data_IF_474391574865
#
_entry.id   IF_474391574865
#
_cell.length_a   1.000
_cell.length_b   1.000
_cell.length_c   1.000
_cell.angle_alpha   90.00
_cell.angle_beta   90.00
_cell.angle_gamma   90.00
#
_symmetry.space_group_name_H-M   'P 1'
#
loop_
_entity.id
_entity.type
_entity.pdbx_description
1 polymer ?
#
# COMPACT_ATOMS: atom_id res chain seq x y z
N UNK A 1 23.04 8.24 21.56
CA UNK A 1 21.44 7.53 22.17
C UNK A 1 20.39 7.29 21.08
N UNK A 2 20.24 7.63 20.09
CA UNK A 2 18.94 7.46 18.83
C UNK A 2 19.45 5.76 18.22
N UNK A 3 20.87 6.01 18.04
CA UNK A 3 21.85 4.66 17.86
C UNK A 3 21.30 3.05 18.52
N UNK A 4 21.74 3.78 20.14
CA UNK A 4 21.97 2.78 21.27
C UNK A 4 20.92 2.43 20.90
N UNK A 5 19.92 3.12 21.29
CA UNK A 5 17.93 2.30 21.47
C UNK A 5 17.85 1.67 20.23
N UNK A 6 18.27 2.32 19.19
CA UNK A 6 17.95 1.07 17.55
C UNK A 6 18.80 -0.27 17.59
N UNK A 7 19.49 -0.28 17.93
CA UNK A 7 20.65 -1.67 18.50
C UNK A 7 19.83 -2.48 19.26
N UNK A 8 19.45 -2.07 20.69
CA UNK A 8 19.05 -2.75 21.16
C UNK A 8 17.66 -2.88 21.03
N UNK A 9 16.72 -2.48 20.63
CA UNK A 9 15.36 -2.88 19.93
C UNK A 9 15.49 -3.77 18.39
N UNK A 10 16.55 -3.87 18.18
CA UNK A 10 17.20 -5.20 17.32
C UNK A 10 17.26 -6.09 17.70
N UNK A 11 18.29 -6.07 18.97
CA UNK A 11 18.21 -7.07 19.60
C UNK A 11 16.91 -8.03 20.01
N UNK A 12 15.74 -7.72 20.31
CA UNK A 12 15.00 -7.67 20.69
C UNK A 12 14.56 -7.48 21.68
N UNK A 13 15.52 -6.64 22.70
CA UNK A 13 15.03 -6.24 24.04
C UNK A 13 13.87 -5.36 24.03
N UNK A 14 13.50 -5.31 25.04
CA UNK A 14 11.92 -4.96 25.58
C UNK A 14 12.19 -2.96 25.96
N UNK A 15 11.68 -2.33 25.63
CA UNK A 15 12.11 -0.69 26.20
C UNK A 15 12.46 -1.05 27.85
N UNK A 16 13.62 0.16 28.63
CA UNK A 16 13.68 0.17 29.88
C UNK A 16 11.87 1.35 30.51
N UNK A 17 11.53 0.39 31.31
CA UNK A 17 9.87 1.20 31.74
C UNK A 17 11.04 2.00 33.14
N UNK A 18 11.86 2.18 33.77
CA UNK A 18 12.75 3.07 34.57
C UNK A 18 13.81 3.50 33.99
N UNK A 19 13.53 4.91 34.62
CA UNK A 19 14.38 6.12 34.12
C UNK A 19 16.11 6.00 34.35
N UNK A 20 16.23 5.41 35.94
CA UNK A 20 17.22 5.39 36.31
C UNK A 20 18.25 4.01 35.56
N UNK A 21 17.29 2.74 34.93
CA UNK A 21 17.64 1.72 34.86
C UNK A 21 18.28 1.96 33.09
N UNK A 22 17.25 3.19 32.69
CA UNK A 22 17.20 4.00 31.13
C UNK A 22 18.85 4.28 30.86
N UNK A 23 19.22 5.56 32.20
CA UNK A 23 20.25 5.89 31.93
C UNK A 23 21.93 4.99 32.10
N UNK A 24 21.83 4.19 32.97
CA UNK A 24 22.86 3.20 33.42
C UNK A 24 23.00 2.39 31.94
N UNK A 25 21.91 2.02 31.04
CA UNK A 25 21.97 1.37 29.80
C UNK A 25 22.46 1.90 28.72
N UNK A 26 22.15 3.64 28.46
CA UNK A 26 22.34 4.24 27.55
C UNK A 26 23.84 4.76 27.99
N UNK A 27 24.55 4.82 28.89
CA UNK A 27 26.10 5.19 29.29
C UNK A 27 26.65 4.03 29.16
N UNK A 28 26.29 2.81 29.77
CA UNK A 28 27.25 1.64 29.59
C UNK A 28 27.38 1.29 27.87
N UNK A 29 26.18 1.65 26.94
CA UNK A 29 26.70 1.01 25.59
C UNK A 29 26.98 2.15 25.29
N UNK A 30 27.68 3.33 25.68
CA UNK A 30 27.79 4.84 24.91
C UNK A 30 28.29 5.74 25.72
N UNK A 31 30.09 5.70 26.14
CA UNK A 31 30.63 6.72 27.25
C UNK A 31 30.26 8.01 26.69
N UNK A 32 29.77 8.77 25.75
CA UNK A 32 29.76 9.70 24.73
C UNK A 32 28.26 10.62 25.76
N UNK A 33 27.30 9.36 26.11
CA UNK A 33 26.01 10.02 26.28
C UNK A 33 26.29 9.98 28.04
N UNK A 34 27.46 9.89 28.49
CA UNK A 34 27.32 10.47 30.07
C UNK A 34 26.64 12.02 30.11
N UNK A 35 25.89 11.91 31.12
CA UNK A 35 25.17 13.19 31.81
C UNK A 35 24.04 14.12 30.75
N UNK A 36 24.22 12.96 29.46
CA UNK A 36 22.77 13.43 28.40
C UNK A 36 21.78 13.73 28.75
N UNK A 37 21.30 12.70 29.45
CA UNK A 37 20.44 12.64 30.06
C UNK A 37 19.93 13.58 31.02
N UNK A 38 20.80 14.23 31.98
CA UNK A 38 21.08 14.83 33.01
C UNK A 38 20.83 16.39 32.60
N UNK A 39 21.26 16.81 31.27
CA UNK A 39 21.33 17.51 30.72
C UNK A 39 19.84 17.58 30.45
N UNK A 40 19.34 17.36 29.36
CA UNK A 40 17.70 17.23 29.13
C UNK A 40 16.73 17.34 30.76
N UNK A 41 16.91 16.60 32.04
CA UNK A 41 16.38 16.31 32.53
C UNK A 41 16.31 17.83 33.79
N UNK A 42 17.63 18.20 33.50
CA UNK A 42 17.61 19.91 34.32
C UNK A 42 16.87 20.60 33.03
N UNK A 43 16.78 20.83 31.92
CA UNK A 43 16.26 21.47 31.00
C UNK A 43 14.56 21.50 30.73
N UNK A 44 14.31 20.71 31.71
CA UNK A 44 12.81 20.56 32.21
C UNK A 44 12.54 21.23 33.57
N UNK A 45 13.39 22.17 33.62
CA UNK A 45 13.30 22.63 35.61
C UNK A 45 12.89 22.18 36.29
N UNK A 46 13.49 21.36 37.07
CA UNK A 46 13.18 20.14 37.90
C UNK A 46 12.98 20.78 39.57
N UNK A 47 14.09 22.17 39.60
CA UNK A 47 14.72 22.85 40.49
C UNK A 47 13.12 23.01 41.26
N UNK A 48 12.65 22.83 42.66
CA UNK A 48 12.21 23.41 43.17
C UNK A 48 10.60 22.37 43.26
N UNK A 49 10.89 21.47 42.65
CA UNK A 49 9.56 20.53 42.82
C UNK A 49 9.83 19.41 43.69
N UNK A 50 8.58 18.65 43.89
CA UNK A 50 8.30 17.66 44.57
C UNK A 50 9.27 16.36 44.25
N UNK A 51 9.67 15.58 45.18
CA UNK A 51 9.90 14.36 44.64
C UNK A 51 9.46 13.54 43.98
N UNK A 52 7.90 13.32 44.15
CA UNK A 52 6.75 12.33 43.14
C UNK A 52 6.73 13.59 41.72
N UNK A 53 7.37 14.47 41.53
CA UNK A 53 6.79 15.82 40.33
C UNK A 53 8.36 15.17 39.58
N UNK A 54 9.20 15.26 40.37
CA UNK A 54 10.81 15.08 39.51
C UNK A 54 11.15 13.65 39.19
N UNK A 55 10.53 12.62 39.90
CA UNK A 55 10.17 11.26 39.23
C UNK A 55 9.74 11.04 37.91
N UNK A 56 8.36 11.99 37.79
CA UNK A 56 7.56 11.80 36.73
C UNK A 56 8.40 12.75 35.74
N UNK A 57 9.01 14.21 35.94
CA UNK A 57 9.71 14.43 35.13
C UNK A 57 10.73 13.55 34.23
N UNK A 58 11.64 12.65 35.16
CA UNK A 58 12.92 11.50 34.55
C UNK A 58 11.81 10.72 33.51
N UNK A 59 10.93 10.50 33.95
CA UNK A 59 9.62 9.40 33.23
C UNK A 59 9.78 10.33 31.91
N UNK A 60 9.22 11.20 31.67
CA UNK A 60 9.32 12.08 30.48
C UNK A 60 10.04 12.22 29.74
N UNK A 61 11.03 13.00 30.40
CA UNK A 61 12.58 12.35 29.22
C UNK A 61 13.16 11.34 29.03
N UNK A 62 12.70 10.08 29.30
CA UNK A 62 13.12 9.02 29.24
C UNK A 62 12.32 8.65 28.08
N UNK A 63 10.67 8.64 27.71
CA UNK A 63 9.82 8.80 26.88
C UNK A 63 10.54 9.28 25.49
N UNK A 64 10.55 10.94 26.08
CA UNK A 64 10.91 11.50 24.85
C UNK A 64 12.14 11.06 23.98
N UNK A 65 13.33 10.50 24.91
CA UNK A 65 14.24 9.66 24.18
C UNK A 65 13.86 8.85 23.21
N UNK A 66 12.83 8.07 23.78
CA UNK A 66 12.22 7.12 23.11
C UNK A 66 11.49 7.18 21.63
N UNK A 67 10.91 8.71 21.76
CA UNK A 67 10.48 9.16 21.09
C UNK A 67 10.97 9.63 19.85
N UNK A 68 12.10 10.63 20.19
CA UNK A 68 13.29 11.03 19.38
C UNK A 68 14.18 9.87 18.26
N UNK A 69 14.27 8.72 19.10
CA UNK A 69 14.78 7.53 18.40
C UNK A 69 13.80 6.96 17.36
N UNK A 70 12.26 6.78 17.98
CA UNK A 70 10.82 6.12 16.80
C UNK A 70 11.12 7.39 15.85
N UNK A 71 11.23 8.79 16.04
CA UNK A 71 11.18 9.74 14.95
C UNK A 71 12.66 9.70 14.02
N UNK A 72 13.72 9.52 14.39
CA UNK A 72 15.15 9.44 13.43
C UNK A 72 15.06 8.02 12.74
N UNK A 73 14.55 7.06 13.23
CA UNK A 73 15.11 5.85 12.83
C UNK A 73 14.21 4.70 12.19
N UNK A 74 12.67 5.28 12.65
CA UNK A 74 11.53 4.59 11.74
C UNK A 74 11.27 5.85 10.62
N UNK A 75 10.50 7.58 11.14
CA UNK A 75 9.70 8.27 10.30
C UNK A 75 10.91 8.81 9.43
N UNK A 76 12.01 9.22 9.93
CA UNK A 76 13.03 10.13 8.92
C UNK A 76 13.64 8.66 8.07
N UNK A 77 13.63 7.33 8.17
CA UNK A 77 14.37 6.71 7.31
C UNK A 77 13.64 6.53 6.45
N UNK A 78 11.77 6.09 6.86
CA UNK A 78 10.68 5.80 5.73
C UNK A 78 10.88 7.17 5.12
N UNK A 79 10.63 8.32 5.16
CA UNK A 79 10.92 9.38 3.98
C UNK A 79 12.13 9.57 3.50
N UNK A 80 13.13 9.54 3.65
CA UNK A 80 14.14 9.27 3.13
C UNK A 80 14.35 8.73 2.29
N UNK A 81 13.62 7.25 2.03
CA UNK A 81 13.72 6.12 1.06
C UNK A 81 12.19 6.78 0.41
N UNK A 82 11.34 7.30 0.67
CA UNK A 82 10.43 8.00 -0.29
C UNK A 82 10.67 8.89 -1.34
N UNK A 83 11.41 9.49 -0.76
CA UNK A 83 12.10 10.86 -1.62
C UNK A 83 12.72 10.21 -2.76
N UNK A 84 14.07 9.19 -1.89
CA UNK A 84 15.08 8.57 -3.20
C UNK A 84 13.67 8.39 -3.88
N UNK A 85 13.28 7.03 -4.00
CA UNK A 85 12.34 6.16 -4.17
C UNK A 85 11.66 7.10 -5.96
N UNK A 86 11.01 8.24 -5.51
CA UNK A 86 10.57 9.22 -6.37
C UNK A 86 11.73 9.86 -7.35
N UNK A 87 12.61 10.22 -6.53
CA UNK A 87 13.67 10.82 -7.42
C UNK A 87 14.29 9.88 -8.69
N UNK A 88 14.73 8.43 -8.17
CA UNK A 88 14.99 7.58 -9.04
C UNK A 88 13.80 7.25 -10.30
N UNK A 89 12.47 7.03 -9.93
CA UNK A 89 11.32 6.86 -11.00
C UNK A 89 11.28 8.02 -11.67
N UNK A 90 11.33 9.20 -10.92
CA UNK A 90 11.43 10.62 -11.92
C UNK A 90 12.49 10.33 -12.75
N UNK A 91 13.49 9.78 -13.20
CA UNK A 91 14.32 9.70 -13.95
C UNK A 91 15.92 10.34 -13.61
N UNK A 92 15.79 10.91 -12.37
CA UNK A 92 16.57 11.35 -11.79
C UNK A 92 18.36 10.86 -11.89
N UNK A 93 19.14 11.42 -12.48
CA UNK A 93 20.47 10.95 -12.84
C UNK A 93 21.18 10.11 -11.08
N UNK A 94 22.02 9.47 -11.16
CA UNK A 94 22.33 8.44 -9.90
C UNK A 94 23.66 9.23 -9.25
N UNK A 95 24.02 10.23 -10.26
CA UNK A 95 25.27 11.31 -9.40
C UNK A 95 24.02 12.37 -8.47
N UNK A 96 23.18 13.24 -9.18
CA UNK A 96 22.08 13.80 -8.22
C UNK A 96 21.63 13.17 -7.13
N UNK A 97 20.87 11.91 -7.20
CA UNK A 97 20.63 11.41 -6.15
C UNK A 97 21.34 10.76 -4.94
N UNK A 98 22.91 10.81 -5.20
CA UNK A 98 23.47 10.49 -4.30
C UNK A 98 24.58 11.87 -3.80
N UNK A 99 24.59 13.20 -4.61
CA UNK A 99 24.23 14.24 -3.71
C UNK A 99 23.26 14.68 -2.81
N UNK A 100 22.11 14.27 -3.45
CA UNK A 100 21.23 14.50 -2.04
C UNK A 100 21.15 13.69 -1.09
N UNK A 101 21.94 12.36 -1.43
CA UNK A 101 21.62 11.39 -0.08
C UNK A 101 22.80 12.15 0.94
N UNK A 102 24.24 12.72 0.11
CA UNK A 102 25.46 13.38 1.14
C UNK A 102 25.03 14.69 1.44
N UNK A 103 23.90 15.29 1.09
CA UNK A 103 23.20 16.52 1.85
C UNK A 103 22.45 16.12 3.07
N UNK A 104 22.22 14.51 3.09
CA UNK A 104 21.28 13.84 4.18
C UNK A 104 19.51 13.97 3.99
N UNK A 105 19.07 14.43 3.02
CA UNK A 105 17.83 14.71 2.46
C UNK A 105 16.97 13.43 2.62
N UNK A 106 18.25 12.14 1.36
CA UNK A 106 17.36 10.68 0.75
C UNK A 106 18.95 9.74 1.36
N UNK A 107 18.54 9.13 0.93
CA UNK A 107 19.64 7.79 0.98
C UNK A 107 19.86 7.09 -0.49
N UNK A 108 21.26 6.53 -0.42
CA UNK A 108 22.04 6.43 -1.94
C UNK A 108 21.23 5.85 -2.58
N UNK A 109 21.47 5.97 -3.98
CA UNK A 109 21.35 5.04 -5.23
C UNK A 109 21.25 3.52 -4.80
N UNK A 110 22.31 2.91 -4.29
CA UNK A 110 22.58 1.89 -4.67
C UNK A 110 21.58 0.69 -3.79
N UNK A 111 21.38 1.79 -2.10
CA UNK A 111 20.22 1.31 -1.39
C UNK A 111 18.88 1.15 -1.90
N UNK A 112 18.43 1.70 -3.48
CA UNK A 112 17.19 2.06 -3.50
C UNK A 112 17.26 0.65 -4.52
N UNK A 113 18.36 0.51 -5.37
CA UNK A 113 18.88 -0.54 -6.16
C UNK A 113 18.80 -1.72 -5.25
N UNK A 114 19.28 -2.22 -4.59
CA UNK A 114 19.41 -3.14 -3.85
C UNK A 114 17.76 -3.68 -3.10
N UNK A 115 16.86 -3.06 -2.94
CA UNK A 115 15.86 -3.23 -2.47
C UNK A 115 14.64 -3.33 -3.50
N UNK A 116 14.81 -2.63 -4.21
CA UNK A 116 14.35 -2.88 -5.67
C UNK A 116 14.48 -4.40 -6.05
N UNK A 117 15.70 -5.08 -6.49
CA UNK A 117 15.96 -6.41 -6.91
C UNK A 117 15.73 -7.32 -5.67
N UNK A 118 15.48 -7.27 -4.71
CA UNK A 118 15.17 -7.95 -3.14
C UNK A 118 13.48 -8.10 -4.07
N UNK A 119 13.00 -7.22 -4.06
CA UNK A 119 11.55 -7.22 -4.58
C UNK A 119 11.29 -8.02 -5.71
N UNK A 120 12.28 -7.65 -6.38
CA UNK A 120 12.21 -8.42 -7.82
C UNK A 120 11.93 -9.83 -8.25
N UNK A 121 13.57 -10.46 -7.01
CA UNK A 121 13.55 -11.32 -6.29
C UNK A 121 12.46 -12.42 -5.84
N UNK A 122 11.62 -11.80 -5.23
CA UNK A 122 10.25 -11.89 -4.28
C UNK A 122 9.31 -11.97 -4.58
N UNK A 123 9.56 -11.30 -6.11
CA UNK A 123 8.15 -11.38 -6.64
C UNK A 123 7.43 -12.48 -7.16
N UNK A 124 7.88 -13.11 -7.90
CA UNK A 124 7.60 -14.78 -8.08
C UNK A 124 6.58 -15.53 -7.27
N UNK A 125 7.47 -15.42 -5.77
CA UNK A 125 6.98 -16.20 -5.18
C UNK A 125 5.46 -16.04 -4.14
N UNK A 126 5.82 -14.39 -4.52
CA UNK A 126 5.02 -13.65 -3.50
C UNK A 126 3.77 -13.89 -4.64
N UNK A 127 3.62 -13.57 -5.84
CA UNK A 127 2.34 -13.45 -6.86
C UNK A 127 1.86 -14.98 -6.66
N UNK A 128 3.05 -16.03 -6.85
CA UNK A 128 2.42 -17.70 -6.39
C UNK A 128 2.01 -17.95 -4.99
N UNK A 129 2.15 -17.22 -4.15
CA UNK A 129 1.56 -17.49 -2.99
C UNK A 129 -0.26 -16.71 -2.74
N UNK A 130 -0.18 -15.43 -3.37
CA UNK A 130 -1.24 -15.20 -3.44
C UNK A 130 -2.36 -15.39 -4.36
N UNK A 131 -1.93 -16.15 -5.80
CA UNK A 131 -2.80 -17.17 -6.37
C UNK A 131 -3.47 -18.05 -6.00
N UNK A 132 -2.62 -19.06 -5.00
CA UNK A 132 -2.43 -19.72 -4.25
C UNK A 132 -3.58 -19.89 -3.13
N UNK A 133 -4.04 -19.10 -2.29
CA UNK A 133 -4.13 -18.13 -1.48
C UNK A 133 -6.04 -17.82 -1.63
N UNK A 134 -6.02 -17.76 -3.03
CA UNK A 134 -7.32 -16.85 -3.94
C UNK A 134 -7.57 -17.57 -4.25
N UNK A 135 -7.49 -19.02 -4.86
CA UNK A 135 -7.60 -19.61 -6.47
C UNK A 135 -8.59 -19.44 -6.33
N UNK A 136 -10.04 -19.35 -6.06
CA UNK A 136 -11.38 -19.56 -5.79
C UNK A 136 -12.11 -18.48 -6.28
N UNK A 137 -11.54 -17.27 -6.13
CA UNK A 137 -12.20 -16.09 -5.72
C UNK A 137 -11.11 -15.36 -6.68
N UNK A 138 -10.49 -15.76 -7.60
CA UNK A 138 -9.45 -14.55 -8.07
C UNK A 138 -9.81 -14.60 -9.92
N UNK A 139 -9.90 -13.17 -10.44
CA UNK A 139 -9.82 -13.40 -11.63
C UNK A 139 -8.52 -12.59 -12.18
N UNK A 140 -8.17 -12.70 -13.30
CA UNK A 140 -6.72 -12.52 -13.70
C UNK A 140 -7.38 -12.28 -15.37
N UNK A 141 -6.80 -10.79 -15.25
CA UNK A 141 -6.96 -10.10 -16.46
C UNK A 141 -5.57 -9.47 -17.48
N UNK A 142 -5.30 -9.69 -18.40
CA UNK A 142 -4.71 -9.12 -19.18
C UNK A 142 -4.96 -7.64 -19.69
N UNK A 143 -4.81 -7.10 -19.82
CA UNK A 143 -5.00 -5.80 -20.63
C UNK A 143 -4.14 -5.09 -21.39
N UNK A 144 -3.99 -4.95 -22.66
CA UNK A 144 -3.46 -4.33 -23.28
C UNK A 144 -3.15 -3.03 -23.16
N UNK A 145 -1.98 -2.25 -23.05
CA UNK A 145 -1.86 -0.95 -22.68
C UNK A 145 -2.25 -0.11 -23.95
N UNK A 146 -2.59 -0.53 -25.29
CA UNK A 146 -2.98 0.05 -26.29
C UNK A 146 -1.48 0.72 -26.70
N UNK A 147 -0.41 0.96 -26.58
CA UNK A 147 0.50 1.49 -27.33
C UNK A 147 0.72 1.51 -28.39
N UNK A 148 0.01 1.00 -29.26
CA UNK A 148 0.75 0.21 -30.56
C UNK A 148 -0.59 1.02 -31.18
N UNK A 149 -1.76 1.82 -30.87
CA UNK A 149 -2.88 2.28 -31.65
C UNK A 149 -3.11 3.78 -32.31
N UNK A 150 -1.91 4.08 -32.01
CA UNK A 150 -1.16 5.51 -31.99
C UNK A 150 -0.29 5.73 -33.37
N UNK A 151 0.03 4.39 -34.05
CA UNK A 151 0.82 4.38 -35.61
C UNK A 151 -0.13 4.35 -36.50
N UNK A 152 -0.03 4.42 -38.06
CA UNK A 152 -0.66 4.46 -39.24
C UNK A 152 0.04 2.66 -39.39
N UNK A 153 -1.08 1.78 -39.22
CA UNK A 153 -0.93 0.99 -39.78
C UNK A 153 -1.88 0.17 -41.10
N UNK A 154 -1.31 -0.24 -41.71
CA UNK A 154 -1.96 -1.00 -42.77
C UNK A 154 -2.32 -2.16 -42.37
N UNK A 155 -4.05 -2.35 -42.13
CA UNK A 155 -4.45 -3.58 -41.72
C UNK A 155 -4.03 -4.75 -43.20
N UNK A 156 -2.59 -5.45 -43.21
CA UNK A 156 -2.07 -6.57 -43.87
C UNK A 156 -1.53 -7.43 -43.37
N UNK A 157 -1.10 -7.09 -41.27
CA UNK A 157 -0.52 -8.06 -40.55
C UNK A 157 -1.28 -8.22 -39.00
N UNK A 158 -1.87 -9.88 -38.89
CA UNK A 158 -2.21 -10.38 -37.88
C UNK A 158 -1.43 -9.95 -36.73
N UNK A 159 -0.33 -8.84 -36.34
CA UNK A 159 0.58 -8.89 -35.42
C UNK A 159 -0.20 -8.78 -34.19
N UNK A 160 -0.32 -10.02 -33.29
CA UNK A 160 -1.06 -10.07 -31.81
C UNK A 160 0.22 -9.07 -30.83
N UNK A 161 -0.21 -8.06 -30.25
CA UNK A 161 -0.13 -7.79 -29.53
C UNK A 161 1.71 -7.98 -28.55
N UNK A 162 2.58 -7.40 -28.56
CA UNK A 162 4.09 -8.14 -27.75
C UNK A 162 3.26 -8.36 -26.56
N UNK A 163 3.66 -9.14 -25.69
CA UNK A 163 3.48 -9.20 -24.18
C UNK A 163 4.04 -7.82 -23.21
N UNK A 164 5.10 -7.26 -24.10
CA UNK A 164 6.14 -6.00 -23.24
C UNK A 164 4.76 -5.14 -23.01
N UNK A 165 3.45 -5.41 -23.86
CA UNK A 165 2.62 -4.22 -23.96
C UNK A 165 1.33 -4.66 -23.37
N UNK A 166 1.39 -5.41 -22.09
CA UNK A 166 0.59 -6.37 -21.77
C UNK A 166 0.88 -5.86 -20.00
N UNK A 167 -0.79 -5.34 -18.94
CA UNK A 167 -0.31 -5.31 -18.01
C UNK A 167 -1.28 -6.24 -17.47
N UNK A 168 -0.82 -7.03 -16.24
CA UNK A 168 -1.87 -8.11 -15.73
C UNK A 168 -2.24 -7.30 -14.65
N UNK A 169 -3.33 -8.27 -14.09
CA UNK A 169 -4.35 -7.33 -12.95
C UNK A 169 -5.16 -8.66 -12.07
N UNK A 170 -4.53 -8.94 -11.07
CA UNK A 170 -5.47 -9.28 -10.15
C UNK A 170 -6.69 -8.83 -9.67
N UNK A 171 -8.04 -9.85 -9.23
CA UNK A 171 -9.07 -9.02 -9.02
C UNK A 171 -9.52 -9.99 -7.93
N UNK A 172 -9.38 -9.59 -7.14
CA UNK A 172 -9.89 -10.58 -6.15
C UNK A 172 -11.39 -10.19 -5.96
N UNK A 173 -12.40 -11.20 -6.08
CA UNK A 173 -14.05 -11.48 -5.91
C UNK A 173 -14.16 -11.78 -4.57
N UNK A 174 -15.45 -11.60 -4.47
CA UNK A 174 -16.37 -12.03 -2.82
C UNK A 174 -16.33 -13.42 -3.49
N UNK A 175 -16.49 -13.96 -2.16
CA UNK A 175 -16.82 -15.81 -1.97
C UNK A 175 -18.37 -15.75 -2.41
N UNK A 176 -18.40 -16.14 -3.63
CA UNK A 176 -19.38 -16.10 -4.67
C UNK A 176 -19.31 -17.85 -4.92
N UNK A 177 -20.63 -18.06 -4.73
CA UNK A 177 -20.68 -20.01 -5.23
C UNK A 177 -20.28 -19.97 -6.40
N UNK A 178 -19.83 -21.09 -6.27
CA UNK A 178 -19.99 -21.53 -8.11
C UNK A 178 -21.37 -21.25 -8.46
N UNK A 179 -20.93 -21.28 -9.55
CA UNK A 179 -22.37 -21.30 -11.08
C UNK A 179 -22.58 -22.68 -10.76
N UNK A 180 -23.65 -23.25 -10.31
CA UNK A 180 -23.85 -24.55 -10.13
C UNK A 180 -24.17 -25.34 -12.00
N UNK A 181 -23.39 -26.11 -12.13
CA UNK A 181 -23.23 -26.63 -13.53
C UNK A 181 -24.63 -27.24 -14.44
N UNK A 182 -25.37 -27.42 -13.40
CA UNK A 182 -26.88 -27.73 -13.40
C UNK A 182 -27.89 -26.68 -12.86
N UNK A 183 -28.79 -26.49 -13.45
CA UNK A 183 -30.10 -25.91 -12.28
C UNK A 183 -30.91 -26.43 -11.72
N UNK A 184 -31.47 -25.95 -10.80
CA UNK A 184 -32.76 -26.67 -9.76
C UNK A 184 -33.34 -27.74 -10.56
N UNK A 185 -33.26 -27.74 -11.80
CA UNK A 185 -34.10 -29.04 -12.59
C UNK A 185 -33.34 -30.01 -13.63
N UNK A 186 -32.05 -30.08 -13.19
CA UNK A 186 -31.03 -30.59 -13.88
C UNK A 186 -30.83 -30.30 -15.47
N UNK A 187 -30.81 -28.94 -15.87
CA UNK A 187 -30.18 -28.55 -16.96
C UNK A 187 -28.87 -27.97 -16.79
N UNK A 188 -28.52 -28.28 -17.60
CA UNK A 188 -27.09 -27.71 -17.93
C UNK A 188 -27.20 -26.23 -17.70
N UNK A 189 -26.09 -25.30 -16.93
CA UNK A 189 -26.37 -24.00 -16.90
C UNK A 189 -25.41 -23.61 -18.30
N UNK A 190 -24.26 -24.47 -18.35
CA UNK A 190 -23.34 -24.56 -19.42
C UNK A 190 -24.46 -25.12 -21.27
N UNK A 191 -24.60 -23.94 -21.88
CA UNK A 191 -24.78 -24.37 -23.13
C UNK A 191 -23.98 -25.12 -24.02
N UNK A 192 -24.40 -26.59 -24.16
CA UNK A 192 -23.27 -27.33 -24.66
C UNK A 192 -23.15 -27.51 -26.23
N UNK A 193 -23.64 -26.00 -27.03
CA UNK A 193 -23.50 -25.57 -28.08
C UNK A 193 -22.95 -24.06 -28.13
N UNK A 194 -22.04 -23.86 -27.13
CA UNK A 194 -21.33 -22.78 -26.63
C UNK A 194 -22.24 -21.35 -26.96
N UNK A 195 -22.10 -20.01 -26.39
CA UNK A 195 -23.16 -18.76 -25.92
C UNK A 195 -23.02 -18.49 -27.24
N UNK A 196 -24.33 -18.55 -28.15
CA UNK A 196 -24.61 -17.97 -29.18
C UNK A 196 -24.99 -16.46 -29.08
N UNK A 197 -23.20 -16.26 -29.78
CA UNK A 197 -22.65 -15.11 -30.18
C UNK A 197 -24.31 -13.79 -30.39
N UNK A 198 -24.99 -14.23 -31.11
CA UNK A 198 -25.82 -13.51 -31.58
C UNK A 198 -26.86 -12.71 -30.84
N UNK A 199 -27.42 -14.04 -29.75
CA UNK A 199 -28.37 -13.90 -28.55
C UNK A 199 -27.41 -12.78 -27.18
N UNK A 200 -26.14 -13.01 -27.16
CA UNK A 200 -25.36 -11.91 -26.18
C UNK A 200 -24.99 -10.53 -26.79
N UNK A 201 -24.86 -10.55 -28.00
CA UNK A 201 -24.86 -9.26 -28.73
C UNK A 201 -26.07 -8.65 -28.77
N UNK A 202 -27.30 -9.47 -28.76
CA UNK A 202 -28.74 -8.57 -29.00
C UNK A 202 -28.91 -8.12 -27.35
N UNK A 203 -28.92 -9.35 -26.52
CA UNK A 203 -28.87 -8.79 -24.76
C UNK A 203 -27.82 -7.63 -24.31
N UNK A 204 -26.61 -7.87 -24.86
CA UNK A 204 -25.49 -7.24 -24.59
C UNK A 204 -26.25 -5.35 -25.28
N UNK A 205 -26.47 -5.26 -26.21
CA UNK A 205 -26.74 -3.86 -27.03
C UNK A 205 -27.87 -3.59 -26.56
N UNK A 206 -28.74 -4.32 -26.24
CA UNK A 206 -30.59 -4.04 -25.88
C UNK A 206 -30.51 -3.76 -24.29
N UNK A 207 -29.59 -4.55 -23.50
CA UNK A 207 -30.06 -4.07 -21.93
C UNK A 207 -28.89 -3.28 -21.61
N UNK A 208 -27.89 -3.38 -22.07
CA UNK A 208 -26.37 -3.07 -21.51
C UNK A 208 -25.87 -1.50 -22.06
N UNK A 209 -25.43 -1.65 -23.72
CA UNK A 209 -25.07 -0.88 -24.71
C UNK A 209 -26.29 0.58 -24.44
N UNK A 210 -27.39 0.51 -25.22
CA UNK A 210 -28.09 1.27 -25.20
C UNK A 210 -28.68 2.01 -24.04
N UNK A 211 -28.43 1.65 -23.24
CA UNK A 211 -28.46 2.08 -21.64
C UNK A 211 -27.70 2.82 -21.65
N UNK A 212 -26.12 2.44 -21.04
CA UNK A 212 -25.01 3.22 -21.20
C UNK A 212 -25.26 4.25 -21.82
N UNK A 213 -25.88 4.40 -23.17
CA UNK A 213 -25.74 5.38 -24.22
C UNK A 213 -26.43 6.79 -23.72
N UNK A 214 -27.01 6.51 -22.58
CA UNK A 214 -28.25 7.32 -22.45
C UNK A 214 -27.52 8.34 -22.00
N UNK A 215 -27.86 9.54 -22.00
CA UNK A 215 -26.99 10.60 -21.31
C UNK A 215 -27.67 10.73 -19.81
N UNK A 216 -27.20 10.86 -18.76
CA UNK A 216 -27.10 11.28 -17.11
C UNK A 216 -29.00 12.02 -16.96
N UNK A 217 -28.75 13.19 -17.72
CA UNK A 217 -30.06 13.68 -17.24
C UNK A 217 -31.29 12.87 -17.70
N UNK A 218 -31.06 11.92 -18.87
CA UNK A 218 -32.34 11.28 -19.73
C UNK A 218 -32.52 10.09 -18.27
N UNK A 219 -31.75 9.45 -17.77
CA UNK A 219 -32.04 8.56 -17.11
C UNK A 219 -32.21 9.08 -15.44
N UNK A 220 -31.59 10.33 -15.16
CA UNK A 220 -32.34 10.65 -13.73
C UNK A 220 -33.65 10.83 -13.47
N UNK A 221 -34.63 11.36 -14.46
CA UNK A 221 -36.01 11.15 -14.47
C UNK A 221 -36.78 9.80 -14.49
N UNK A 222 -35.77 8.59 -15.06
CA UNK A 222 -36.91 7.37 -14.21
C UNK A 222 -36.70 6.82 -12.95
N UNK A 223 -35.53 7.49 -12.14
CA UNK A 223 -35.25 6.82 -10.97
C UNK A 223 -35.89 7.17 -10.15
N UNK A 224 -36.20 8.80 -10.29
CA UNK A 224 -36.93 9.65 -9.65
C UNK A 224 -38.65 9.35 -9.51
N UNK A 225 -38.79 8.72 -10.19
CA UNK A 225 -40.31 7.59 -10.38
C UNK A 225 -40.90 6.47 -9.81
N UNK A 226 -39.65 6.15 -9.94
CA UNK A 226 -39.74 4.41 -8.82
C UNK A 226 -39.64 4.66 -7.68
N UNK A 227 -38.98 5.97 -7.09
CA UNK A 227 -39.19 5.83 -5.59
C UNK A 227 -40.35 6.62 -5.07
N UNK A 228 -41.19 7.58 -5.99
CA UNK A 228 -42.42 8.12 -5.36
C UNK A 228 -43.67 7.00 -5.67
N UNK A 229 -43.37 6.01 -6.41
CA UNK A 229 -44.54 5.12 -6.54
C UNK A 229 -44.41 3.81 -4.91
N UNK A 230 -43.19 4.13 -4.37
CA UNK A 230 -43.29 3.31 -3.23
C UNK A 230 -43.55 3.50 -1.94
N UNK A 231 -43.70 4.58 -1.84
CA UNK A 231 -44.28 5.66 -0.93
C UNK A 231 -45.43 5.71 0.10
N UNK A 232 -46.54 4.96 -0.05
CA UNK A 232 -47.84 4.21 0.38
C UNK A 232 -47.89 3.74 1.12
N UNK A 233 -46.85 2.67 1.68
CA UNK A 233 -46.78 2.00 2.41
C UNK A 233 -45.58 1.91 3.77
N UNK A 234 -45.54 3.13 4.54
CA UNK A 234 -45.36 3.39 5.81
C UNK A 234 -45.89 4.83 5.80
N UNK A 235 -47.24 5.33 6.79
CA UNK A 235 -46.71 6.30 7.73
C UNK A 235 -48.09 6.07 8.87
N UNK A 236 -48.04 6.09 9.89
CA UNK A 236 -46.74 6.22 11.00
C UNK A 236 -46.27 4.65 11.44
#
# INVERSE_FOLDING_TARGET
>A
MTKVIYQDQREGHLPKLNATDFVKFIESRDSKLHEFFDILFKAMNPKGKSQKTQESLRQKVMVLCYQMAGLRNKQVSSTKSAIRLFLVESGTSTHCVNTVAKMGFNTTYQTAFNKLDKIENAHQSGVQAYIQKFSNNLLIACVDDYHNIHGTQIPSTNSTSQIAHMATILFNTTQTLLIPYYSNNDSSVHNPHGVDAFILRKICKEQFMINLAKNYNSIKSIWNLEIDGNTDLMKP
#
